data_IF_832698485311
#
_entry.id   IF_832698485311
#
_cell.length_a   1.000
_cell.length_b   1.000
_cell.length_c   1.000
_cell.angle_alpha   90.00
_cell.angle_beta   90.00
_cell.angle_gamma   90.00
#
_symmetry.space_group_name_H-M   'P 1'
#
loop_
_entity.id
_entity.type
_entity.pdbx_description
1 polymer ?
#
# COMPACT_ATOMS: atom_id res chain seq x y z
N UNK A 1 -2.74 8.64 5.05
CA UNK A 1 -2.02 7.51 4.69
C UNK A 1 -0.80 7.31 5.39
N UNK A 2 -0.21 6.68 5.65
CA UNK A 2 1.25 6.73 6.16
C UNK A 2 1.75 5.27 6.92
N UNK A 3 3.13 5.15 6.83
CA UNK A 3 3.63 3.97 7.00
C UNK A 3 2.53 3.31 8.30
N UNK A 4 2.73 1.70 8.11
CA UNK A 4 1.80 1.24 8.82
C UNK A 4 0.03 0.84 8.89
N UNK A 5 -0.09 1.87 7.71
CA UNK A 5 -1.81 2.05 7.51
C UNK A 5 -1.21 0.38 6.46
N UNK A 6 -3.18 -0.23 6.78
CA UNK A 6 -3.41 -1.18 6.05
C UNK A 6 -4.39 -0.42 5.03
N UNK A 7 -4.33 -0.41 3.13
CA UNK A 7 -5.07 0.11 2.55
C UNK A 7 -5.13 -1.07 1.45
N UNK A 8 -6.36 -0.20 0.69
CA UNK A 8 -6.73 -1.30 -0.52
C UNK A 8 -5.90 -0.87 -1.72
N UNK A 9 -5.70 -2.00 -2.77
CA UNK A 9 -5.03 -2.02 -3.89
C UNK A 9 -6.24 -3.19 -4.47
N UNK A 10 -7.32 -2.76 -5.19
CA UNK A 10 -8.53 -3.25 -6.12
C UNK A 10 -9.21 -4.10 -4.50
N UNK A 11 -8.82 -5.44 -4.58
CA UNK A 11 -9.55 -6.17 -4.17
C UNK A 11 -8.32 -6.77 -2.61
N UNK A 12 -7.22 -6.25 -2.98
CA UNK A 12 -6.17 -7.02 -2.33
C UNK A 12 -5.62 -5.73 -1.37
N UNK A 13 -5.27 -6.34 0.62
CA UNK A 13 -5.17 -5.30 1.22
C UNK A 13 -3.41 -5.76 1.13
N UNK A 14 -3.23 -4.12 1.46
CA UNK A 14 -1.32 -3.61 1.40
C UNK A 14 -1.20 -3.13 2.81
N UNK A 15 -0.13 -3.53 3.14
CA UNK A 15 0.52 -3.01 4.48
C UNK A 15 1.36 -2.16 3.68
N UNK A 16 1.43 -0.88 4.12
CA UNK A 16 2.59 0.46 3.54
C UNK A 16 3.43 0.17 4.27
N UNK A 17 4.82 -0.01 4.01
CA UNK A 17 5.72 0.41 4.64
C UNK A 17 7.16 1.22 4.49
N UNK A 18 6.31 2.22 3.49
CA UNK A 18 7.44 2.93 3.22
C UNK A 18 6.47 4.25 2.10
N UNK A 19 6.64 5.66 2.31
CA UNK A 19 6.20 6.22 1.52
C UNK A 19 6.82 7.51 1.01
N UNK A 20 6.59 7.74 -0.49
CA UNK A 20 7.83 8.82 -1.03
C UNK A 20 6.86 10.19 -1.85
N UNK A 21 7.13 10.98 -2.62
CA UNK A 21 6.51 11.88 -3.14
C UNK A 21 5.25 11.29 -4.36
N UNK A 22 6.20 10.47 -5.52
CA UNK A 22 5.43 9.62 -5.99
C UNK A 22 4.79 8.39 -6.09
N UNK A 23 5.28 7.36 -5.08
CA UNK A 23 5.25 6.10 -4.43
C UNK A 23 4.91 6.05 -3.43
N UNK A 24 3.98 5.08 -3.22
CA UNK A 24 3.62 4.27 -1.59
C UNK A 24 4.05 2.79 -1.97
N UNK A 25 5.14 2.02 -1.03
CA UNK A 25 5.86 0.88 -1.04
C UNK A 25 5.00 0.40 0.07
N UNK A 26 4.61 -0.86 -0.07
CA UNK A 26 3.93 -1.68 0.50
C UNK A 26 3.71 -3.36 0.44
N UNK A 27 3.25 -4.05 0.96
CA UNK A 27 3.40 -5.96 1.20
C UNK A 27 1.94 -6.12 1.25
N UNK A 28 1.50 -6.97 0.05
CA UNK A 28 0.50 -7.27 0.06
C UNK A 28 -0.05 -8.04 0.79
N UNK A 29 -0.58 -8.69 1.78
CA UNK A 29 -0.98 -9.85 2.49
C UNK A 29 -0.91 -11.35 1.61
N UNK A 30 -0.58 -12.32 2.47
CA UNK A 30 0.12 -12.84 1.74
C UNK A 30 1.22 -13.83 0.84
N UNK A 31 1.60 -11.83 0.32
CA UNK A 31 3.32 -11.80 -0.43
C UNK A 31 4.56 -11.53 0.55
N UNK A 32 5.14 -11.78 0.23
CA UNK A 32 6.96 -11.40 1.05
C UNK A 32 7.68 -10.62 0.12
N UNK A 33 6.85 -9.68 -0.74
CA UNK A 33 8.19 -8.98 -1.33
C UNK A 33 7.10 -7.55 -1.34
N UNK A 34 7.99 -6.22 -1.67
CA UNK A 34 7.51 -4.87 -1.50
C UNK A 34 7.34 -4.61 -3.27
N UNK A 35 5.88 -4.15 -2.73
CA UNK A 35 5.46 -3.69 -4.86
C UNK A 35 5.37 -2.17 -4.00
N UNK A 36 5.45 -1.20 -5.26
CA UNK A 36 5.02 0.14 -5.21
C UNK A 36 4.17 0.35 -5.64
N UNK A 37 3.05 1.65 -5.44
CA UNK A 37 1.68 1.82 -6.01
C UNK A 37 2.15 3.54 -6.24
N UNK A 38 0.99 3.95 -7.59
CA UNK A 38 1.17 5.32 -7.26
C UNK A 38 -0.12 5.78 -6.33
N UNK A 39 0.13 7.20 -5.61
CA UNK A 39 -0.63 7.21 -4.31
C UNK A 39 -2.05 7.29 -4.68
N UNK A 40 -2.89 7.28 -5.90
CA UNK A 40 -4.22 7.16 -6.40
C UNK A 40 -4.70 5.71 -6.28
N UNK A 41 -4.04 4.89 -6.44
CA UNK A 41 -4.42 3.49 -7.03
C UNK A 41 -4.64 3.16 -5.75
N UNK A 42 -4.53 3.62 -4.50
CA UNK A 42 -4.59 2.98 -3.17
C UNK A 42 -5.73 3.82 -2.12
N UNK A 43 -6.35 3.16 -2.03
CA UNK A 43 -7.90 3.44 -0.81
C UNK A 43 -7.87 2.96 0.96
N UNK A 44 -8.00 3.72 0.95
CA UNK A 44 -8.01 3.95 3.03
C UNK A 44 -9.14 2.36 3.16
N UNK A 45 -8.66 1.71 4.40
CA UNK A 45 -9.87 0.56 4.59
C UNK A 45 -10.60 1.62 5.60
N UNK A 46 -11.87 1.34 5.25
CA UNK A 46 -12.67 2.18 6.12
C UNK A 46 -13.63 0.76 7.00
#
# INVERSE_FOLDING_TARGET
MKVGDMVKYMSRTVLIVDIDEEWVYGIELGEDYIAKYKHWVLKAVA
#
